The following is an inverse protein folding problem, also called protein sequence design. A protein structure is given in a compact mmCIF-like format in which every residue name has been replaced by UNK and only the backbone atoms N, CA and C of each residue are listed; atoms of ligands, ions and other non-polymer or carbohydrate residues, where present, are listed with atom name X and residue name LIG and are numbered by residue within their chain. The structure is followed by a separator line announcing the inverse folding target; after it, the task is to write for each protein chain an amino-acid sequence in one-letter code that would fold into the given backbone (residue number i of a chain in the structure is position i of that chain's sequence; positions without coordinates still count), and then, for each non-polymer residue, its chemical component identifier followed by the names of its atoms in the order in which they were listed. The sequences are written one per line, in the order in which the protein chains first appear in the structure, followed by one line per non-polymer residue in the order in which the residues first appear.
data_IF_550916541355
#
_entry.id   IF_550916541355
#
_cell.length_a   1.000
_cell.length_b   1.000
_cell.length_c   1.000
_cell.angle_alpha   90.00
_cell.angle_beta   90.00
_cell.angle_gamma   90.00
#
_symmetry.space_group_name_H-M   'P 1'
#
loop_
_entity.id
_entity.type
_entity.pdbx_description
1 polymer ?
#
# COMPACT_ATOMS: atom_id res chain seq x y z
N UNK A 1 -2.66 -2.37 -7.36
CA UNK A 1 -2.04 -3.14 -6.29
C UNK A 1 -2.09 -2.36 -4.97
N UNK A 2 -1.79 -3.07 -3.89
CA UNK A 2 -1.80 -2.46 -2.57
C UNK A 2 -0.51 -2.83 -1.83
N UNK A 3 0.38 -1.85 -1.77
CA UNK A 3 1.66 -2.06 -1.10
C UNK A 3 1.52 -1.79 0.41
N UNK A 4 2.66 -1.79 1.08
CA UNK A 4 2.68 -1.54 2.51
C UNK A 4 3.95 -0.79 2.90
N UNK A 5 3.78 0.16 3.81
CA UNK A 5 4.91 0.95 4.28
C UNK A 5 4.65 1.44 5.71
N UNK A 6 5.74 1.73 6.40
CA UNK A 6 5.66 2.20 7.77
C UNK A 6 4.63 1.35 8.53
N UNK A 7 4.73 0.04 8.34
CA UNK A 7 3.83 -0.88 8.99
C UNK A 7 2.36 -0.47 8.77
N UNK A 8 2.10 0.07 7.59
CA UNK A 8 0.77 0.51 7.25
C UNK A 8 0.41 0.09 5.82
N UNK A 9 -0.88 0.12 5.53
CA UNK A 9 -1.35 -0.26 4.20
C UNK A 9 -1.68 1.00 3.38
N UNK A 10 -1.45 0.89 2.08
CA UNK A 10 -1.72 2.01 1.18
C UNK A 10 -2.28 1.46 -0.13
N UNK A 11 -2.94 2.34 -0.86
CA UNK A 11 -3.53 1.98 -2.14
C UNK A 11 -3.01 2.88 -3.24
N UNK A 12 -2.73 2.27 -4.38
CA UNK A 12 -2.23 3.00 -5.53
C UNK A 12 -2.35 2.14 -6.79
N UNK A 13 -3.49 2.34 -7.51
CA UNK A 13 -3.71 1.72 -8.85
C UNK A 13 -3.89 0.16 -8.84
N UNK A 14 -2.95 -0.56 -9.48
CA UNK A 14 -3.10 -2.02 -9.72
C UNK A 14 -3.19 -2.95 -8.45
#
# INVERSE_FOLDING_TARGET
RVRTRKGRRIRIPP
#
